data_IF_915402782308
#
_entry.id   IF_915402782308
#
_cell.length_a   1.000
_cell.length_b   1.000
_cell.length_c   1.000
_cell.angle_alpha   90.00
_cell.angle_beta   90.00
_cell.angle_gamma   90.00
#
_symmetry.space_group_name_H-M   'P 1'
#
loop_
_entity.id
_entity.type
_entity.pdbx_description
1 polymer ?
2 non-polymer ?
3 water ?
#
# COMPACT_ATOMS: atom_id res chain seq x y z
N UNK A 22 -13.37 6.78 18.46
CA UNK A 22 -12.59 7.75 17.71
C UNK A 22 -12.87 7.56 16.21
N UNK A 23 -12.78 8.65 15.47
CA UNK A 23 -12.55 8.59 14.05
C UNK A 23 -11.23 7.86 13.84
N UNK A 24 -11.16 7.10 12.75
CA UNK A 24 -9.99 6.40 12.37
C UNK A 24 -9.41 7.18 11.19
N UNK A 25 -8.18 7.69 11.35
CA UNK A 25 -7.55 8.57 10.37
C UNK A 25 -6.59 7.78 9.50
N UNK A 26 -6.91 7.63 8.22
CA UNK A 26 -6.13 6.86 7.30
C UNK A 26 -5.48 7.80 6.28
N UNK A 27 -4.15 7.70 6.13
CA UNK A 27 -3.42 8.49 5.12
C UNK A 27 -3.06 7.61 3.96
N UNK A 28 -3.49 7.98 2.76
CA UNK A 28 -3.24 7.21 1.57
C UNK A 28 -2.18 7.98 0.79
N UNK A 29 -0.96 7.43 0.76
CA UNK A 29 0.13 8.02 -0.01
C UNK A 29 0.15 7.47 -1.40
N UNK A 30 0.21 8.29 -2.42
CA UNK A 30 0.08 7.80 -3.82
C UNK A 30 -1.39 7.57 -4.17
N UNK A 31 -2.23 8.51 -3.76
CA UNK A 31 -3.69 8.27 -3.79
C UNK A 31 -4.23 8.27 -5.20
N UNK A 32 -3.48 8.74 -6.19
CA UNK A 32 -3.92 8.60 -7.59
C UNK A 32 -3.63 7.25 -8.24
N UNK A 33 -3.08 6.32 -7.48
CA UNK A 33 -2.80 4.97 -7.99
C UNK A 33 -4.03 4.11 -8.17
N UNK A 34 -3.91 3.12 -9.03
CA UNK A 34 -5.05 2.30 -9.42
C UNK A 34 -5.54 1.35 -8.35
N UNK A 35 -4.66 0.80 -7.53
CA UNK A 35 -5.12 0.06 -6.35
C UNK A 35 -5.75 1.03 -5.34
N UNK A 36 -5.11 2.18 -5.20
CA UNK A 36 -5.60 3.18 -4.28
C UNK A 36 -7.08 3.55 -4.54
N UNK A 37 -7.50 3.61 -5.81
CA UNK A 37 -8.82 4.08 -6.20
C UNK A 37 -9.94 3.19 -5.69
N UNK A 38 -9.65 1.89 -5.63
CA UNK A 38 -10.58 0.92 -5.12
C UNK A 38 -10.65 1.07 -3.60
N UNK A 39 -9.52 1.27 -2.96
CA UNK A 39 -9.49 1.41 -1.51
C UNK A 39 -10.28 2.63 -1.12
N UNK A 40 -10.03 3.73 -1.82
CA UNK A 40 -10.70 5.00 -1.54
C UNK A 40 -12.21 4.81 -1.61
N UNK A 41 -12.65 4.10 -2.65
CA UNK A 41 -14.04 3.78 -2.88
C UNK A 41 -14.69 2.90 -1.81
N UNK A 42 -13.97 1.89 -1.36
CA UNK A 42 -14.48 1.10 -0.27
C UNK A 42 -14.48 1.89 1.02
N UNK A 43 -13.56 2.84 1.18
CA UNK A 43 -13.55 3.66 2.38
C UNK A 43 -14.63 4.76 2.37
N UNK A 44 -15.24 5.02 1.21
CA UNK A 44 -16.06 6.22 1.03
C UNK A 44 -17.37 6.19 1.84
N UNK A 45 -17.87 5.02 2.15
CA UNK A 45 -19.13 4.96 2.88
C UNK A 45 -18.90 4.56 4.33
N UNK A 46 -17.65 4.48 4.78
CA UNK A 46 -17.36 4.26 6.19
C UNK A 46 -17.33 5.64 6.83
N UNK A 47 -18.37 6.01 7.56
CA UNK A 47 -18.56 7.39 8.07
C UNK A 47 -17.70 7.65 9.34
N UNK A 48 -17.04 6.64 9.87
CA UNK A 48 -16.11 6.83 11.00
C UNK A 48 -14.60 6.74 10.62
N UNK A 49 -14.32 6.69 9.31
CA UNK A 49 -13.00 6.86 8.80
C UNK A 49 -12.89 8.26 8.23
N UNK A 50 -11.76 8.90 8.43
CA UNK A 50 -11.43 10.07 7.64
C UNK A 50 -10.21 9.69 6.81
N UNK A 51 -10.32 9.78 5.49
CA UNK A 51 -9.18 9.39 4.63
C UNK A 51 -8.51 10.60 4.01
N UNK A 52 -7.21 10.73 4.20
CA UNK A 52 -6.47 11.81 3.66
C UNK A 52 -5.75 11.30 2.44
N UNK A 53 -5.96 11.95 1.31
CA UNK A 53 -5.52 11.44 0.02
C UNK A 53 -4.41 12.36 -0.47
N UNK A 54 -3.18 11.86 -0.37
CA UNK A 54 -1.97 12.59 -0.63
C UNK A 54 -1.47 12.17 -2.00
N UNK A 55 -1.39 13.13 -2.93
CA UNK A 55 -0.91 12.86 -4.25
C UNK A 55 -0.21 14.05 -4.90
N UNK A 56 0.67 13.72 -5.82
CA UNK A 56 1.49 14.66 -6.52
C UNK A 56 0.62 15.52 -7.40
N UNK A 57 -0.27 14.86 -8.15
CA UNK A 57 -1.19 15.55 -9.02
C UNK A 57 -2.59 15.15 -8.61
N UNK A 58 -3.17 15.93 -7.67
CA UNK A 58 -4.47 15.57 -7.12
C UNK A 58 -5.59 15.79 -8.07
N UNK A 59 -5.43 16.69 -9.03
CA UNK A 59 -6.45 16.93 -10.04
C UNK A 59 -6.65 15.72 -10.95
N UNK A 60 -5.89 14.67 -10.76
CA UNK A 60 -6.09 13.41 -11.45
C UNK A 60 -6.43 12.33 -10.43
N UNK A 61 -7.03 12.74 -9.31
CA UNK A 61 -7.76 11.79 -8.46
C UNK A 61 -9.20 11.69 -8.98
N UNK A 62 -9.57 10.45 -9.37
CA UNK A 62 -10.92 10.11 -9.91
C UNK A 62 -12.02 10.61 -9.01
N UNK A 63 -13.08 11.11 -9.63
CA UNK A 63 -14.22 11.72 -8.96
C UNK A 63 -15.40 10.72 -8.62
N UNK A 64 -16.50 11.24 -7.98
CA UNK A 64 -16.46 12.44 -7.12
C UNK A 64 -15.68 12.11 -5.87
N UNK A 65 -15.48 13.12 -5.06
CA UNK A 65 -14.51 12.99 -4.00
C UNK A 65 -15.36 12.64 -2.81
N UNK A 66 -15.10 11.51 -2.17
CA UNK A 66 -15.88 11.12 -1.02
C UNK A 66 -15.92 12.19 0.05
N UNK A 67 -17.01 12.22 0.82
CA UNK A 67 -17.21 13.29 1.79
C UNK A 67 -16.33 13.12 2.99
N UNK A 68 -15.83 11.90 3.21
CA UNK A 68 -14.92 11.64 4.30
C UNK A 68 -13.42 11.79 3.89
N UNK A 69 -13.13 12.55 2.82
CA UNK A 69 -11.76 12.66 2.30
C UNK A 69 -11.23 14.05 2.42
N UNK A 70 -9.90 14.13 2.49
CA UNK A 70 -9.21 15.36 2.40
C UNK A 70 -8.12 15.10 1.38
N UNK A 71 -8.03 15.97 0.40
CA UNK A 71 -7.11 15.78 -0.70
C UNK A 71 -6.02 16.82 -0.59
N UNK A 72 -4.82 16.30 -0.39
CA UNK A 72 -3.61 17.06 -0.18
C UNK A 72 -2.59 16.87 -1.32
N UNK A 73 -2.13 17.99 -1.85
CA UNK A 73 -1.08 17.97 -2.88
C UNK A 73 0.27 17.84 -2.20
N UNK A 74 0.97 16.78 -2.54
CA UNK A 74 2.32 16.57 -2.03
C UNK A 74 3.06 15.34 -2.56
N UNK A 75 4.37 15.42 -2.38
CA UNK A 75 5.32 14.45 -2.83
C UNK A 75 5.88 13.86 -1.55
N UNK A 76 6.00 12.54 -1.46
CA UNK A 76 6.59 11.94 -0.23
C UNK A 76 8.06 12.34 0.03
N UNK A 77 8.78 12.80 -0.99
CA UNK A 77 10.13 13.30 -0.72
C UNK A 77 10.11 14.77 -0.32
N UNK A 78 8.94 15.39 -0.30
CA UNK A 78 8.85 16.71 0.33
C UNK A 78 8.54 16.41 1.77
N UNK A 79 9.55 16.40 2.60
CA UNK A 79 9.43 15.94 3.97
C UNK A 79 8.52 16.85 4.78
N UNK A 80 8.62 18.15 4.56
CA UNK A 80 7.72 19.08 5.23
C UNK A 80 6.24 18.78 4.88
N UNK A 81 5.93 18.51 3.62
CA UNK A 81 4.55 18.33 3.24
C UNK A 81 4.04 17.03 3.86
N UNK A 82 4.88 16.02 3.80
CA UNK A 82 4.54 14.70 4.30
C UNK A 82 4.30 14.75 5.81
N UNK A 83 5.17 15.40 6.56
CA UNK A 83 4.91 15.58 8.01
C UNK A 83 3.59 16.29 8.26
N UNK A 84 3.29 17.33 7.51
CA UNK A 84 1.99 18.02 7.75
C UNK A 84 0.82 17.08 7.61
N UNK A 85 0.89 16.25 6.57
CA UNK A 85 -0.19 15.33 6.24
C UNK A 85 -0.27 14.18 7.26
N UNK A 86 0.87 13.88 7.85
CA UNK A 86 1.02 12.77 8.73
C UNK A 86 0.47 13.06 10.09
N UNK A 87 0.41 14.34 10.45
CA UNK A 87 -0.02 14.69 11.83
C UNK A 87 -1.40 14.16 12.19
N UNK A 88 -1.54 13.46 13.32
CA UNK A 88 -2.83 12.99 13.77
C UNK A 88 -3.35 11.71 13.12
N UNK A 89 -2.56 11.05 12.26
CA UNK A 89 -3.01 9.87 11.54
C UNK A 89 -2.87 8.61 12.36
N UNK A 90 -3.69 7.62 12.08
CA UNK A 90 -3.64 6.34 12.77
C UNK A 90 -3.04 5.25 11.89
N UNK A 91 -3.27 5.30 10.58
CA UNK A 91 -2.91 4.20 9.71
C UNK A 91 -2.45 4.80 8.41
N UNK A 92 -1.27 4.38 7.95
CA UNK A 92 -0.70 4.83 6.70
C UNK A 92 -0.76 3.69 5.73
N UNK A 93 -1.26 4.01 4.55
CA UNK A 93 -1.35 3.10 3.46
C UNK A 93 -0.58 3.73 2.32
N UNK A 94 0.52 3.06 1.94
CA UNK A 94 1.44 3.50 0.95
C UNK A 94 1.36 2.56 -0.24
N UNK A 95 1.20 3.19 -1.41
CA UNK A 95 1.15 2.53 -2.70
C UNK A 95 2.08 3.40 -3.54
N UNK A 96 3.41 3.22 -3.34
CA UNK A 96 4.42 4.10 -3.91
C UNK A 96 5.11 3.53 -5.12
N UNK A 97 5.37 4.40 -6.08
CA UNK A 97 5.98 3.96 -7.30
C UNK A 97 7.24 4.73 -7.63
N UNK A 98 8.02 4.08 -8.49
CA UNK A 98 8.96 4.79 -9.35
C UNK A 98 10.36 4.70 -8.83
N UNK A 99 11.15 5.71 -9.20
CA UNK A 99 12.51 5.76 -8.74
C UNK A 99 12.63 6.04 -7.23
N UNK A 100 13.69 5.45 -6.67
CA UNK A 100 14.13 5.79 -5.36
C UNK A 100 13.15 5.33 -4.31
N UNK A 101 12.57 4.16 -4.55
CA UNK A 101 11.56 3.68 -3.62
C UNK A 101 12.11 3.56 -2.18
N UNK A 102 13.42 3.37 -2.09
CA UNK A 102 14.12 3.20 -0.83
C UNK A 102 14.17 4.51 -0.06
N UNK A 103 14.53 5.59 -0.74
CA UNK A 103 14.52 6.92 -0.22
C UNK A 103 13.13 7.30 0.20
N UNK A 104 12.15 6.94 -0.63
CA UNK A 104 10.75 7.18 -0.29
C UNK A 104 10.31 6.44 0.97
N UNK A 105 10.62 5.14 1.05
CA UNK A 105 10.24 4.38 2.26
C UNK A 105 10.89 5.02 3.49
N UNK A 106 12.17 5.37 3.43
CA UNK A 106 12.88 5.98 4.55
C UNK A 106 12.15 7.25 5.00
N UNK A 107 11.62 8.00 4.04
CA UNK A 107 10.94 9.24 4.33
C UNK A 107 9.61 8.97 5.03
N UNK A 108 8.92 7.89 4.65
CA UNK A 108 7.68 7.58 5.26
C UNK A 108 7.94 7.14 6.70
N UNK A 109 8.98 6.34 6.91
CA UNK A 109 9.23 5.80 8.25
C UNK A 109 9.54 6.95 9.23
N UNK A 110 10.42 7.84 8.80
CA UNK A 110 10.83 9.02 9.54
C UNK A 110 9.64 9.90 9.91
N UNK A 111 8.75 10.16 8.97
CA UNK A 111 7.57 10.98 9.23
C UNK A 111 6.62 10.27 10.22
N UNK A 112 6.36 9.00 10.02
CA UNK A 112 5.59 8.24 11.00
C UNK A 112 6.20 8.38 12.39
N UNK A 113 7.53 8.20 12.51
CA UNK A 113 8.18 8.24 13.80
C UNK A 113 8.12 9.62 14.41
N UNK A 114 8.32 10.65 13.60
CA UNK A 114 8.23 12.00 14.05
C UNK A 114 6.82 12.29 14.56
N UNK A 115 5.80 11.78 13.88
CA UNK A 115 4.42 12.11 14.25
C UNK A 115 3.74 11.06 15.16
N UNK A 116 4.49 10.13 15.71
CA UNK A 116 3.97 9.15 16.62
C UNK A 116 2.89 8.25 15.99
N UNK A 117 3.03 7.94 14.71
CA UNK A 117 2.15 7.02 14.00
C UNK A 117 2.86 5.70 13.88
N UNK A 118 2.15 4.59 14.13
CA UNK A 118 2.75 3.26 14.19
C UNK A 118 2.39 2.28 13.06
N UNK A 119 1.17 2.40 12.50
CA UNK A 119 0.61 1.35 11.66
C UNK A 119 0.74 1.67 10.18
N UNK A 120 1.51 0.82 9.48
CA UNK A 120 1.84 0.98 8.06
C UNK A 120 1.47 -0.21 7.23
N UNK A 121 0.77 0.05 6.12
CA UNK A 121 0.46 -0.97 5.10
C UNK A 121 1.21 -0.50 3.87
N UNK A 122 2.16 -1.29 3.39
CA UNK A 122 3.06 -0.85 2.36
C UNK A 122 3.10 -1.86 1.22
N UNK A 123 2.71 -1.39 0.04
CA UNK A 123 2.62 -2.23 -1.16
C UNK A 123 3.87 -2.13 -1.93
N UNK A 124 4.49 -3.29 -2.18
CA UNK A 124 5.63 -3.35 -3.08
C UNK A 124 5.28 -4.16 -4.31
N UNK A 125 5.10 -3.42 -5.41
CA UNK A 125 4.67 -3.96 -6.67
C UNK A 125 5.52 -3.30 -7.73
N UNK A 126 6.06 -4.06 -8.67
CA UNK A 126 7.06 -3.45 -9.57
C UNK A 126 6.45 -2.53 -10.60
N UNK A 127 5.25 -2.84 -11.06
CA UNK A 127 4.58 -1.98 -12.04
C UNK A 127 5.29 -2.02 -13.37
N UNK A 144 13.39 -10.62 -10.38
CA UNK A 144 14.82 -10.42 -10.07
C UNK A 144 15.53 -9.42 -11.03
N UNK A 145 16.67 -8.88 -10.59
CA UNK A 145 17.44 -7.84 -11.34
C UNK A 145 17.74 -6.59 -10.50
N UNK A 146 18.53 -5.67 -11.06
CA UNK A 146 19.01 -4.47 -10.33
C UNK A 146 17.91 -3.48 -9.86
N UNK A 147 16.90 -3.18 -10.71
CA UNK A 147 15.75 -2.36 -10.26
C UNK A 147 14.96 -2.90 -9.09
N UNK A 148 15.21 -4.16 -8.71
CA UNK A 148 14.66 -4.67 -7.45
C UNK A 148 15.46 -4.19 -6.21
N UNK A 149 16.70 -3.69 -6.37
CA UNK A 149 17.49 -3.33 -5.19
C UNK A 149 16.80 -2.26 -4.29
N UNK A 150 16.26 -1.18 -4.88
CA UNK A 150 15.53 -0.22 -4.08
C UNK A 150 14.34 -0.84 -3.38
N UNK A 151 13.64 -1.74 -4.04
CA UNK A 151 12.54 -2.42 -3.43
C UNK A 151 12.99 -3.24 -2.25
N UNK A 152 14.11 -3.92 -2.41
CA UNK A 152 14.61 -4.75 -1.32
C UNK A 152 15.08 -3.87 -0.17
N UNK A 153 15.73 -2.78 -0.49
CA UNK A 153 16.17 -1.86 0.51
C UNK A 153 14.96 -1.20 1.24
N UNK A 154 13.90 -0.86 0.49
CA UNK A 154 12.63 -0.39 1.12
C UNK A 154 12.07 -1.42 2.06
N UNK A 155 11.96 -2.67 1.62
CA UNK A 155 11.41 -3.74 2.47
C UNK A 155 12.22 -3.94 3.73
N UNK A 156 13.54 -4.02 3.58
CA UNK A 156 14.44 -4.20 4.71
C UNK A 156 14.31 -3.04 5.71
N UNK A 157 14.18 -1.81 5.21
CA UNK A 157 14.08 -0.66 6.05
C UNK A 157 12.78 -0.77 6.87
N UNK A 158 11.69 -1.16 6.21
CA UNK A 158 10.41 -1.34 6.87
C UNK A 158 10.52 -2.42 7.95
N UNK A 159 11.12 -3.56 7.61
CA UNK A 159 11.28 -4.65 8.59
C UNK A 159 12.13 -4.31 9.79
N UNK A 160 13.00 -3.31 9.66
CA UNK A 160 13.91 -2.91 10.72
C UNK A 160 13.42 -1.66 11.42
N UNK A 161 12.21 -1.21 11.12
CA UNK A 161 11.75 0.08 11.58
C UNK A 161 11.17 0.13 12.99
N UNK A 162 10.78 -1.02 13.52
CA UNK A 162 10.04 -1.10 14.76
C UNK A 162 8.60 -0.59 14.66
N UNK A 163 8.09 -0.46 13.45
CA UNK A 163 6.73 0.00 13.23
C UNK A 163 5.83 -1.22 13.19
N UNK A 164 4.53 -0.99 13.31
CA UNK A 164 3.55 -2.06 13.18
C UNK A 164 3.22 -2.17 11.69
N UNK A 165 4.00 -2.97 10.97
CA UNK A 165 3.94 -2.96 9.51
C UNK A 165 3.25 -4.18 8.95
N UNK A 166 2.71 -4.03 7.76
CA UNK A 166 2.37 -5.14 6.92
C UNK A 166 2.89 -4.77 5.52
N UNK A 167 3.77 -5.60 4.97
CA UNK A 167 4.27 -5.41 3.61
C UNK A 167 3.45 -6.34 2.76
N UNK A 168 2.98 -5.83 1.63
CA UNK A 168 2.11 -6.58 0.77
C UNK A 168 2.80 -6.65 -0.56
N UNK A 169 2.88 -7.88 -1.07
CA UNK A 169 3.64 -8.22 -2.27
C UNK A 169 2.75 -8.93 -3.26
N UNK A 170 2.16 -8.17 -4.19
CA UNK A 170 1.24 -8.73 -5.16
C UNK A 170 1.87 -9.25 -6.43
N UNK A 171 1.26 -10.34 -6.90
CA UNK A 171 1.56 -10.95 -8.16
C UNK A 171 1.19 -9.95 -9.22
N UNK A 172 1.32 -10.36 -10.48
CA UNK A 172 1.05 -9.50 -11.64
C UNK A 172 -0.39 -8.96 -11.56
N UNK A 173 -0.53 -7.65 -11.63
CA UNK A 173 -1.81 -7.02 -11.42
C UNK A 173 -2.69 -7.07 -12.65
N UNK A 174 -3.91 -7.59 -12.50
CA UNK A 174 -4.96 -7.40 -13.50
C UNK A 174 -6.05 -6.42 -13.01
N UNK A 175 -6.87 -6.00 -13.97
CA UNK A 175 -8.01 -5.14 -13.73
C UNK A 175 -9.34 -5.93 -13.76
N UNK A 176 -9.24 -7.25 -13.58
CA UNK A 176 -10.43 -8.10 -13.47
C UNK A 176 -11.34 -7.65 -12.31
N UNK A 177 -12.66 -7.60 -12.57
CA UNK A 177 -13.65 -7.23 -11.55
C UNK A 177 -13.97 -8.40 -10.62
N UNK A 178 -12.99 -8.83 -9.83
CA UNK A 178 -13.18 -9.93 -8.89
C UNK A 178 -12.35 -9.76 -7.63
N UNK A 179 -12.78 -10.40 -6.56
CA UNK A 179 -12.02 -10.48 -5.33
C UNK A 179 -11.77 -11.95 -5.10
N UNK A 180 -10.54 -12.40 -5.38
CA UNK A 180 -10.21 -13.83 -5.32
C UNK A 180 -8.70 -13.97 -5.06
N UNK A 181 -8.36 -14.31 -3.83
CA UNK A 181 -6.95 -14.30 -3.46
C UNK A 181 -6.63 -15.23 -2.31
N UNK A 182 -5.31 -15.43 -2.16
CA UNK A 182 -4.70 -16.22 -1.10
C UNK A 182 -3.33 -15.63 -0.85
N UNK A 183 -2.77 -15.92 0.33
CA UNK A 183 -1.62 -15.24 0.84
C UNK A 183 -0.51 -16.22 1.12
N UNK A 184 0.72 -15.78 0.87
CA UNK A 184 1.90 -16.60 1.11
C UNK A 184 2.78 -15.78 2.00
N UNK A 185 3.54 -16.45 2.87
CA UNK A 185 4.41 -15.74 3.79
C UNK A 185 5.77 -15.35 3.15
N UNK A 186 6.57 -14.62 3.93
CA UNK A 186 7.80 -13.96 3.47
C UNK A 186 8.77 -14.83 2.71
N UNK A 187 9.02 -16.04 3.20
CA UNK A 187 10.02 -16.90 2.57
C UNK A 187 9.41 -18.04 1.78
N UNK A 188 8.17 -17.88 1.33
CA UNK A 188 7.50 -18.89 0.51
C UNK A 188 7.49 -18.33 -0.90
N UNK A 189 7.49 -19.21 -1.91
CA UNK A 189 7.27 -18.71 -3.26
C UNK A 189 5.81 -18.31 -3.46
N UNK A 190 5.56 -17.40 -4.38
CA UNK A 190 4.22 -17.12 -4.85
C UNK A 190 3.54 -18.43 -5.34
N UNK A 191 2.36 -18.77 -4.83
CA UNK A 191 1.53 -19.86 -5.35
C UNK A 191 0.75 -19.51 -6.61
N UNK A 192 0.96 -18.31 -7.13
CA UNK A 192 0.29 -17.98 -8.39
C UNK A 192 0.89 -16.83 -9.14
N UNK A 193 0.41 -16.65 -10.34
CA UNK A 193 0.98 -15.74 -11.30
C UNK A 193 0.41 -14.33 -11.29
N UNK A 194 -0.89 -14.19 -10.98
CA UNK A 194 -1.62 -12.94 -11.13
C UNK A 194 -2.53 -12.67 -9.92
N UNK A 195 -2.98 -11.42 -9.79
CA UNK A 195 -4.01 -11.08 -8.82
C UNK A 195 -4.66 -9.78 -9.23
N UNK A 196 -5.98 -9.70 -9.02
CA UNK A 196 -6.71 -8.49 -9.33
C UNK A 196 -6.35 -7.39 -8.33
N UNK A 197 -6.29 -6.17 -8.84
CA UNK A 197 -6.16 -5.00 -8.01
C UNK A 197 -7.29 -4.93 -6.99
N UNK A 198 -8.49 -5.30 -7.40
CA UNK A 198 -9.63 -5.27 -6.49
C UNK A 198 -9.38 -6.22 -5.32
N UNK A 199 -8.71 -7.34 -5.60
CA UNK A 199 -8.36 -8.28 -4.54
C UNK A 199 -7.45 -7.61 -3.53
N UNK A 200 -6.42 -6.95 -4.04
CA UNK A 200 -5.44 -6.36 -3.17
C UNK A 200 -6.08 -5.22 -2.37
N UNK A 201 -6.96 -4.47 -3.01
CA UNK A 201 -7.70 -3.42 -2.29
C UNK A 201 -8.55 -4.00 -1.18
N UNK A 202 -9.20 -5.13 -1.45
CA UNK A 202 -10.02 -5.79 -0.45
C UNK A 202 -9.18 -6.15 0.78
N UNK A 203 -7.98 -6.65 0.57
CA UNK A 203 -7.11 -6.97 1.71
C UNK A 203 -6.77 -5.69 2.50
N UNK A 204 -6.35 -4.66 1.78
CA UNK A 204 -5.94 -3.43 2.39
C UNK A 204 -7.09 -2.94 3.27
N UNK A 205 -8.30 -2.93 2.72
CA UNK A 205 -9.47 -2.47 3.44
C UNK A 205 -9.78 -3.32 4.67
N UNK A 206 -9.66 -4.65 4.55
CA UNK A 206 -9.82 -5.50 5.73
C UNK A 206 -8.81 -5.17 6.83
N UNK A 207 -7.58 -4.79 6.45
CA UNK A 207 -6.56 -4.50 7.45
C UNK A 207 -6.86 -3.13 8.08
N UNK A 208 -7.26 -2.17 7.25
CA UNK A 208 -7.65 -0.88 7.75
C UNK A 208 -8.82 -1.04 8.71
N UNK A 209 -9.77 -1.88 8.34
CA UNK A 209 -10.91 -2.15 9.22
C UNK A 209 -10.49 -2.82 10.53
N UNK A 210 -9.59 -3.79 10.47
CA UNK A 210 -9.07 -4.51 11.65
C UNK A 210 -7.55 -4.51 11.60
N UNK A 211 -6.93 -3.45 12.12
CA UNK A 211 -5.50 -3.24 11.93
C UNK A 211 -4.61 -4.12 12.79
N UNK A 212 -5.18 -4.83 13.73
CA UNK A 212 -4.42 -5.85 14.45
C UNK A 212 -4.04 -7.04 13.57
N UNK A 213 -4.68 -7.18 12.43
CA UNK A 213 -4.35 -8.32 11.55
C UNK A 213 -3.08 -8.04 10.76
N UNK A 214 -2.37 -9.13 10.50
CA UNK A 214 -1.19 -9.16 9.68
C UNK A 214 -0.06 -8.22 10.11
N UNK A 215 0.03 -7.90 11.40
CA UNK A 215 1.13 -7.07 11.92
C UNK A 215 2.42 -7.86 11.93
N UNK A 216 3.50 -7.28 11.39
CA UNK A 216 4.81 -7.96 11.32
C UNK A 216 4.99 -8.91 10.15
N UNK A 217 4.10 -8.86 9.16
CA UNK A 217 4.15 -9.82 8.05
C UNK A 217 4.54 -9.19 6.72
N UNK A 218 5.01 -10.06 5.82
CA UNK A 218 5.49 -9.66 4.52
C UNK A 218 4.95 -10.69 3.53
N UNK A 219 3.80 -10.37 2.97
CA UNK A 219 2.83 -11.33 2.45
C UNK A 219 2.73 -11.22 0.94
N UNK A 220 2.86 -12.35 0.24
CA UNK A 220 2.53 -12.40 -1.17
C UNK A 220 1.03 -12.61 -1.34
N UNK A 221 0.47 -12.00 -2.38
CA UNK A 221 -0.95 -12.10 -2.68
C UNK A 221 -1.13 -12.59 -4.12
N UNK A 222 -1.76 -13.74 -4.30
CA UNK A 222 -2.08 -14.24 -5.65
C UNK A 222 -3.51 -14.81 -5.77
N UNK A 223 -4.06 -14.78 -6.98
CA UNK A 223 -5.32 -15.44 -7.29
C UNK A 223 -5.07 -16.95 -7.27
N UNK A 224 -5.98 -17.73 -6.67
CA UNK A 224 -5.76 -19.17 -6.66
C UNK A 224 -5.89 -19.76 -8.04
N UNK A 225 -5.17 -20.86 -8.29
CA UNK A 225 -5.29 -21.61 -9.56
C UNK A 225 -4.78 -20.81 -10.76
N UNK A 226 -3.67 -20.10 -10.58
CA UNK A 226 -3.03 -19.36 -11.67
C UNK A 226 -1.55 -19.67 -11.65
N UNK A 227 -1.24 -20.86 -11.16
CA UNK A 227 0.13 -21.32 -11.07
C UNK A 227 0.63 -21.48 -12.52
N UNK A 228 1.93 -21.22 -12.73
CA UNK A 228 2.50 -21.14 -14.08
C UNK A 228 2.78 -22.50 -14.63
N UNK A 229 2.73 -22.59 -15.95
CA UNK A 229 3.00 -23.82 -16.62
C UNK A 229 4.42 -24.33 -16.39
N UNK A 230 4.60 -25.64 -16.49
CA UNK A 230 5.91 -26.24 -16.46
C UNK A 230 6.35 -26.63 -17.86
N UNK A 231 7.67 -26.60 -18.10
CA UNK A 231 8.76 -26.21 -17.22
C UNK A 231 9.05 -24.72 -17.23
N UNK A 232 9.99 -24.29 -16.40
CA UNK A 232 10.35 -22.88 -16.38
C UNK A 232 11.49 -22.50 -17.34
N UNK A 233 11.48 -21.26 -17.79
CA UNK A 233 12.48 -20.73 -18.70
C UNK A 233 12.97 -19.39 -18.24
N UNK A 234 14.22 -19.06 -18.57
CA UNK A 234 14.80 -17.71 -18.45
C UNK A 234 15.54 -17.41 -19.76
X LIG B 1 4.36 16.92 14.73
X LIG B 1 5.29 17.80 15.25
X LIG B 1 6.53 17.98 14.63
X LIG B 1 6.87 17.24 13.46
X LIG B 1 5.93 16.35 12.96
X LIG B 1 4.69 16.21 13.59
X LIG B 1 3.43 15.13 12.94
X LIG B 1 4.83 18.55 16.51
X LIG B 1 4.81 17.90 17.62
X LIG B 1 4.47 19.75 16.28
X LIG B 1 7.45 18.84 15.12
X LIG B 1 8.67 19.10 14.40
X LIG B 1 7.21 19.53 16.27
#
# INVERSE_FOLDING_TARGET
XGSSHHHHHHSSGRENLYFQGHMKNVLILGAGGQIARHVINQLADKQTIKQTLFARQPAKIHKPYPTNSQIIMGDVLNHAALKQAMQGQDIVYANLTGEDLDIQANSVIAAMKACDVKRLIFVLSLGIYDEVPGKFVEWNNAVIGEPLKPFRRAADAIEASGLEYTILRPAWLTDEDIIDYELTSRNEPFKGTIVSRKSVAALITDIIDKPEKHIGENIGINQPGTDGDKPFFMGS
MNB C6 C1 C2 C3 C4 C5 S5 C10 O12 O11 N7 O9 O8
#
